data_IF_442686178201
#
_entry.id   IF_442686178201
#
_cell.length_a   1.000
_cell.length_b   1.000
_cell.length_c   1.000
_cell.angle_alpha   90.00
_cell.angle_beta   90.00
_cell.angle_gamma   90.00
#
_symmetry.space_group_name_H-M   'P 1'
#
loop_
_entity.id
_entity.type
_entity.pdbx_description
1 polymer ?
#
# COMPACT_ATOMS: atom_id res chain seq x y z
N UNK A 1 -27.28 -50.06 45.26
CA UNK A 1 -26.78 -50.04 43.98
C UNK A 1 -27.45 -48.90 42.52
N UNK A 2 -26.45 -48.00 42.54
CA UNK A 2 -27.14 -46.74 42.19
C UNK A 2 -26.28 -46.45 40.82
N UNK A 3 -26.80 -46.96 39.41
CA UNK A 3 -26.42 -46.71 38.41
C UNK A 3 -25.81 -45.26 37.50
N UNK A 4 -24.12 -44.70 37.63
CA UNK A 4 -23.78 -43.76 37.49
C UNK A 4 -24.19 -43.79 35.84
N UNK A 5 -24.93 -42.74 35.37
CA UNK A 5 -24.93 -42.50 33.66
C UNK A 5 -23.77 -41.61 33.49
N UNK A 6 -22.76 -41.91 33.04
CA UNK A 6 -21.79 -40.58 32.34
C UNK A 6 -22.53 -39.92 30.96
N UNK A 7 -22.60 -38.77 31.15
CA UNK A 7 -23.24 -38.32 29.95
C UNK A 7 -21.66 -37.72 29.17
N UNK A 8 -21.45 -38.80 27.98
CA UNK A 8 -20.09 -37.88 27.11
C UNK A 8 -20.59 -36.92 26.32
N UNK A 9 -20.39 -35.97 26.84
CA UNK A 9 -20.00 -34.74 26.02
C UNK A 9 -19.63 -34.72 24.38
N UNK A 10 -20.15 -35.21 23.29
CA UNK A 10 -19.85 -34.69 21.98
C UNK A 10 -18.84 -33.60 21.89
N UNK A 11 -17.83 -33.52 21.73
CA UNK A 11 -16.69 -31.86 21.13
C UNK A 11 -17.79 -31.29 20.38
N UNK A 12 -18.66 -29.91 20.38
CA UNK A 12 -19.11 -29.32 19.35
C UNK A 12 -17.74 -29.08 18.13
N UNK A 13 -18.33 -28.67 17.03
CA UNK A 13 -17.50 -28.46 15.84
C UNK A 13 -16.58 -27.34 16.16
N UNK A 14 -15.28 -27.32 16.29
CA UNK A 14 -14.69 -26.64 16.39
C UNK A 14 -14.31 -25.62 14.92
N UNK A 15 -14.14 -23.98 15.88
CA UNK A 15 -14.62 -22.89 14.59
C UNK A 15 -13.48 -23.07 13.64
N UNK A 16 -13.80 -22.97 11.86
CA UNK A 16 -13.16 -23.03 11.14
C UNK A 16 -12.29 -21.68 11.48
N UNK A 17 -10.83 -22.04 10.81
CA UNK A 17 -9.76 -21.57 11.45
C UNK A 17 -10.15 -20.21 10.13
N UNK A 18 -10.14 -18.77 10.33
CA UNK A 18 -10.81 -17.55 9.75
C UNK A 18 -9.44 -17.23 8.35
N UNK A 19 -9.59 -17.69 7.62
CA UNK A 19 -9.03 -17.56 6.20
C UNK A 19 -7.92 -16.13 6.46
N UNK A 20 -7.48 -15.96 5.97
CA UNK A 20 -6.32 -14.53 5.74
C UNK A 20 -7.19 -14.14 4.65
N UNK A 21 -8.08 -14.30 3.52
CA UNK A 21 -8.83 -13.24 2.53
C UNK A 21 -10.10 -13.35 3.31
N UNK A 22 -10.26 -13.88 4.54
CA UNK A 22 -11.78 -13.47 4.96
C UNK A 22 -11.78 -12.17 5.37
N UNK A 23 -10.31 -11.82 6.51
CA UNK A 23 -10.03 -11.25 7.10
C UNK A 23 -9.82 -9.54 6.09
N UNK A 24 -9.11 -10.06 5.07
CA UNK A 24 -8.32 -8.94 3.79
C UNK A 24 -10.26 -8.31 3.14
N UNK A 25 -10.99 -9.18 2.97
CA UNK A 25 -12.22 -8.99 2.84
C UNK A 25 -13.05 -7.57 3.59
N UNK A 26 -13.31 -8.23 4.81
CA UNK A 26 -13.54 -7.88 5.61
C UNK A 26 -12.91 -6.36 6.24
N UNK A 27 -11.93 -6.34 5.95
CA UNK A 27 -11.18 -5.31 6.14
C UNK A 27 -11.46 -3.75 5.11
N UNK A 28 -11.47 -4.49 4.06
CA UNK A 28 -11.39 -3.78 2.76
C UNK A 28 -12.99 -3.22 2.35
N UNK A 29 -13.52 -3.78 3.24
CA UNK A 29 -15.05 -3.24 3.12
C UNK A 29 -15.63 -2.17 4.32
N UNK A 30 -14.67 -2.13 5.15
CA UNK A 30 -14.75 -1.48 6.32
C UNK A 30 -13.80 0.08 5.54
N UNK A 31 -12.90 -0.07 4.77
CA UNK A 31 -12.24 1.12 4.10
C UNK A 31 -13.18 1.40 2.69
N UNK A 32 -14.41 0.58 2.32
CA UNK A 32 -15.53 1.34 1.29
C UNK A 32 -16.39 2.04 2.27
N UNK A 33 -16.43 1.55 3.53
CA UNK A 33 -17.55 2.57 4.26
C UNK A 33 -17.18 3.59 4.65
N UNK A 34 -15.68 3.85 4.73
CA UNK A 34 -14.74 5.17 5.12
C UNK A 34 -14.58 5.54 4.04
N UNK A 35 -15.50 5.36 2.65
CA UNK A 35 -15.31 6.19 1.40
C UNK A 35 -13.96 6.13 0.61
N UNK A 36 -13.00 5.09 0.88
CA UNK A 36 -11.84 5.02 -0.01
C UNK A 36 -12.74 4.12 -0.89
N UNK A 37 -12.52 4.34 -2.36
CA UNK A 37 -12.41 3.65 -3.78
C UNK A 37 -12.00 2.94 -3.97
N UNK A 38 -12.55 1.59 -3.77
CA UNK A 38 -11.66 0.14 -3.78
C UNK A 38 -11.40 -0.07 -5.45
N UNK A 39 -10.43 -0.39 -6.04
CA UNK A 39 -9.53 -0.45 -7.14
C UNK A 39 -9.16 -1.89 -7.42
N UNK A 40 -9.96 -3.01 -7.72
CA UNK A 40 -10.01 -4.24 -8.17
C UNK A 40 -8.40 -4.57 -9.78
N UNK A 41 -9.33 -3.15 -10.47
CA UNK A 41 -9.07 -3.14 -11.54
C UNK A 41 -6.85 -2.78 -11.93
N UNK A 42 -6.24 -2.37 -10.62
CA UNK A 42 -5.17 -2.09 -10.72
C UNK A 42 -4.10 -3.20 -9.43
N UNK A 43 -3.88 -4.30 -10.50
CA UNK A 43 -3.53 -5.33 -10.14
C UNK A 43 -1.74 -5.65 -10.42
N UNK A 44 -1.41 -4.73 -11.06
CA UNK A 44 0.41 -4.85 -11.49
C UNK A 44 0.88 -3.06 -11.89
N UNK A 45 1.98 -2.92 -11.77
CA UNK A 45 2.76 -1.95 -12.00
C UNK A 45 2.19 -0.98 -13.27
N UNK A 46 1.58 -1.32 -14.33
CA UNK A 46 1.10 -0.80 -15.41
C UNK A 46 -0.07 0.34 -14.75
N UNK A 47 -0.75 -0.66 -14.65
CA UNK A 47 -2.29 -0.47 -13.99
C UNK A 47 -2.07 0.77 -12.79
N UNK A 48 -1.36 0.36 -12.01
CA UNK A 48 -0.93 1.81 -10.98
C UNK A 48 -0.51 2.70 -11.47
N UNK A 49 0.76 2.63 -12.64
CA UNK A 49 1.49 3.93 -13.25
C UNK A 49 0.15 4.92 -14.14
N UNK A 50 -0.78 4.13 -14.48
CA UNK A 50 -1.55 4.36 -15.28
C UNK A 50 -2.48 5.24 -14.88
N UNK A 51 -3.31 4.64 -13.57
CA UNK A 51 -3.83 5.13 -12.12
C UNK A 51 -3.60 6.73 -11.54
N UNK A 52 -2.12 6.57 -11.52
CA UNK A 52 -1.45 7.35 -11.19
C UNK A 52 -1.59 8.75 -12.13
N UNK A 53 -1.41 8.78 -13.34
CA UNK A 53 -1.18 9.46 -14.37
C UNK A 53 -2.22 10.28 -14.47
N UNK A 54 -3.69 9.51 -14.46
CA UNK A 54 -5.11 10.03 -14.09
C UNK A 54 -5.24 10.97 -13.20
N UNK A 55 -4.67 10.99 -12.01
CA UNK A 55 -5.20 11.37 -10.83
C UNK A 55 -4.17 12.62 -10.76
N UNK A 56 -2.71 12.78 -10.93
CA UNK A 56 -2.10 13.32 -11.56
C UNK A 56 -2.59 14.59 -12.59
N UNK A 57 -2.94 14.12 -13.31
CA UNK A 57 -2.90 15.08 -14.58
C UNK A 57 -4.60 15.80 -14.00
N UNK A 58 -5.52 14.93 -13.54
CA UNK A 58 -6.87 15.61 -12.57
C UNK A 58 -7.05 16.33 -11.75
N UNK A 59 -5.39 16.08 -10.70
CA UNK A 59 -4.96 17.18 -9.47
C UNK A 59 -4.69 18.70 -9.93
N UNK A 60 -3.85 18.15 -11.06
CA UNK A 60 -3.19 19.72 -11.42
C UNK A 60 -3.25 20.44 -12.44
N UNK A 61 -4.54 19.72 -13.02
CA UNK A 61 -5.38 20.45 -14.22
C UNK A 61 -4.73 20.60 -15.26
N UNK A 62 -3.86 19.44 -15.36
CA UNK A 62 -2.80 19.55 -16.77
C UNK A 62 -3.25 18.23 -17.58
N UNK A 63 -2.48 17.90 -18.87
CA UNK A 63 -2.10 17.41 -19.79
C UNK A 63 -0.96 16.56 -19.91
N UNK A 64 -0.20 15.48 -19.68
CA UNK A 64 1.28 15.11 -20.09
C UNK A 64 1.37 14.45 -21.36
N UNK A 65 2.16 14.39 -22.17
CA UNK A 65 2.82 13.57 -23.33
C UNK A 65 3.52 12.32 -22.22
N UNK A 66 3.46 11.32 -23.43
CA UNK A 66 4.03 10.26 -22.69
C UNK A 66 5.37 10.09 -22.63
N UNK A 67 6.28 10.74 -23.29
CA UNK A 67 7.16 11.50 -22.76
C UNK A 67 7.74 12.00 -21.60
N UNK A 68 6.55 12.88 -21.26
CA UNK A 68 6.68 13.92 -20.16
C UNK A 68 6.12 13.09 -18.53
N UNK A 69 5.44 12.01 -18.86
CA UNK A 69 4.72 11.02 -17.81
C UNK A 69 6.25 10.28 -17.67
N UNK A 70 7.05 9.66 -18.30
CA UNK A 70 7.95 8.83 -18.62
C UNK A 70 9.54 9.78 -18.01
N UNK A 71 9.58 10.82 -18.32
CA UNK A 71 10.34 11.87 -17.43
C UNK A 71 10.51 12.30 -15.84
N UNK A 72 9.12 12.20 -16.22
CA UNK A 72 8.11 12.44 -14.71
C UNK A 72 8.13 11.50 -13.80
N UNK A 73 7.88 10.39 -14.18
CA UNK A 73 8.07 9.00 -13.35
C UNK A 73 9.68 8.42 -12.60
N UNK A 74 10.84 9.02 -13.81
CA UNK A 74 11.67 8.60 -12.83
C UNK A 74 12.45 9.66 -12.70
N UNK A 75 11.68 10.88 -12.66
CA UNK A 75 12.64 12.07 -11.55
C UNK A 75 12.11 11.42 -10.41
N UNK A 76 10.29 11.11 -9.89
CA UNK A 76 9.90 10.75 -8.81
C UNK A 76 10.33 9.40 -8.28
N UNK A 77 10.50 8.99 -8.47
CA UNK A 77 11.27 7.06 -8.52
C UNK A 77 12.50 7.60 -7.77
N UNK A 78 12.39 7.84 -6.60
CA UNK A 78 13.84 7.76 -5.61
C UNK A 78 13.72 6.77 -4.61
N UNK A 79 15.03 5.98 -4.17
CA UNK A 79 14.91 5.75 -2.20
C UNK A 79 15.11 6.44 -1.47
N UNK A 80 14.92 7.61 -1.52
CA UNK A 80 15.15 8.50 -0.50
C UNK A 80 13.71 8.74 -0.14
N UNK A 81 13.40 8.09 1.18
CA UNK A 81 12.20 8.05 1.51
C UNK A 81 11.77 9.30 2.17
N UNK A 82 12.93 9.94 2.79
CA UNK A 82 12.36 11.34 3.56
C UNK A 82 12.44 12.75 2.59
N UNK A 83 13.27 12.33 1.45
CA UNK A 83 12.62 13.53 0.24
C UNK A 83 11.51 12.80 -0.97
N UNK A 84 11.24 11.79 -0.57
CA UNK A 84 9.67 11.77 -0.89
C UNK A 84 8.77 11.71 -0.08
N UNK A 85 8.60 11.57 1.25
CA UNK A 85 7.92 12.61 2.40
C UNK A 85 7.60 14.11 2.03
N UNK A 86 8.99 15.02 1.88
CA UNK A 86 8.69 16.15 1.25
C UNK A 86 7.98 16.29 -0.17
N UNK A 87 7.87 15.51 -0.70
CA UNK A 87 7.52 16.04 -2.12
C UNK A 87 6.08 15.46 -2.43
N UNK A 88 5.07 14.32 -0.88
CA UNK A 88 4.31 14.58 -1.14
C UNK A 88 3.37 15.74 -0.35
N UNK A 89 4.12 16.39 0.40
CA UNK A 89 3.90 17.71 1.07
C UNK A 89 3.57 19.00 0.33
N UNK A 90 4.80 19.43 -0.69
CA UNK A 90 5.17 20.38 -1.10
C UNK A 90 4.55 20.63 -2.33
N UNK A 91 4.88 21.43 -3.28
CA UNK A 91 4.50 22.13 -4.57
C UNK A 91 6.05 21.98 -5.04
N UNK A 92 6.07 21.06 -6.21
CA UNK A 92 7.20 20.68 -6.89
C UNK A 92 7.43 21.04 -8.46
N UNK A 93 8.24 21.34 -8.82
CA UNK A 93 8.01 21.75 -10.12
C UNK A 93 8.78 21.11 -11.45
N UNK A 94 8.46 20.95 -12.58
CA UNK A 94 8.85 19.94 -14.20
C UNK A 94 8.63 21.06 -15.23
N UNK A 95 9.34 20.92 -15.63
CA UNK A 95 10.16 20.96 -17.16
C UNK A 95 9.12 20.45 -18.07
N UNK A 96 8.22 21.48 -19.13
CA UNK A 96 7.73 20.52 -20.06
C UNK A 96 8.38 20.26 -21.19
N UNK A 97 8.21 19.38 -22.12
CA UNK A 97 9.06 19.54 -23.63
C UNK A 97 8.92 20.44 -24.12
N UNK A 98 7.87 21.50 -23.94
CA UNK A 98 8.09 22.97 -24.95
C UNK A 98 8.94 23.75 -23.83
N UNK A 99 9.53 23.60 -23.25
CA UNK A 99 10.13 24.10 -22.03
C UNK A 99 9.41 25.37 -20.88
N UNK A 100 8.05 25.11 -21.12
CA UNK A 100 7.47 25.47 -19.85
C UNK A 100 7.44 24.96 -18.97
N UNK A 101 7.21 25.90 -17.28
CA UNK A 101 7.25 24.77 -16.08
C UNK A 101 5.85 25.19 -15.77
N UNK A 102 5.69 23.59 -15.34
CA UNK A 102 4.63 22.86 -14.47
C UNK A 102 5.08 23.19 -13.62
N UNK A 103 4.64 23.79 -12.26
CA UNK A 103 3.90 23.65 -11.18
C UNK A 103 3.37 22.64 -10.62
N UNK A 104 3.31 21.60 -9.83
CA UNK A 104 2.30 20.66 -9.36
C UNK A 104 1.97 20.27 -7.89
N UNK A 105 1.45 19.35 -7.85
CA UNK A 105 1.48 18.73 -6.55
C UNK A 105 0.90 17.34 -6.28
N UNK A 106 1.60 16.64 -5.45
CA UNK A 106 0.99 15.41 -5.10
C UNK A 106 -0.05 15.16 -4.53
N UNK A 107 0.03 15.58 -3.23
CA UNK A 107 -1.08 15.56 -2.36
C UNK A 107 -1.51 16.82 -1.97
N UNK A 108 -3.02 17.32 -1.77
CA UNK A 108 -3.72 18.67 -1.58
C UNK A 108 -3.57 18.74 0.07
N UNK A 109 -2.57 19.04 0.74
CA UNK A 109 -2.61 19.47 2.16
C UNK A 109 -3.71 20.04 2.73
N UNK A 110 -3.42 21.34 1.92
CA UNK A 110 -5.07 23.03 2.39
C UNK A 110 -5.90 21.86 2.30
N UNK A 111 -6.41 21.38 1.31
CA UNK A 111 -7.83 20.95 1.04
C UNK A 111 -7.79 19.12 0.59
N UNK A 112 -8.21 18.65 2.05
CA UNK A 112 -8.50 17.32 2.08
C UNK A 112 -9.47 16.80 1.02
N UNK A 113 -10.66 17.43 1.07
CA UNK A 113 -11.45 16.81 -0.07
C UNK A 113 -11.45 17.07 -1.48
N UNK A 114 -9.98 17.72 -1.73
CA UNK A 114 -9.78 17.62 -3.52
C UNK A 114 -8.58 16.62 -3.47
N UNK A 115 -8.93 15.57 -2.62
CA UNK A 115 -7.83 14.09 -2.85
C UNK A 115 -8.78 13.28 -2.55
N UNK A 116 -8.43 12.28 -3.79
CA UNK A 116 -8.92 10.86 -4.45
C UNK A 116 -8.24 9.74 -3.04
N UNK A 117 -9.08 9.41 -2.41
CA UNK A 117 -8.48 8.06 -1.36
C UNK A 117 -8.92 6.51 -2.33
N UNK A 118 -8.02 5.78 -2.43
CA UNK A 118 -8.22 4.87 -3.28
C UNK A 118 -7.42 3.30 -1.71
N UNK A 119 -8.22 2.16 -2.59
CA UNK A 119 -7.58 1.02 -1.64
C UNK A 119 -7.06 -0.05 -2.57
N UNK A 120 -6.18 -0.75 -3.04
CA UNK A 120 -5.62 -1.32 -3.94
C UNK A 120 -5.65 -2.53 -3.31
N UNK A 121 -6.05 -3.98 -3.65
CA UNK A 121 -4.92 -5.24 -2.94
C UNK A 121 -5.02 -6.16 -4.15
N UNK A 122 -3.95 -6.65 -3.21
CA UNK A 122 -3.33 -8.34 -3.99
C UNK A 122 -2.39 -7.42 -5.22
N UNK A 123 -2.05 -6.47 -4.95
CA UNK A 123 -1.07 -5.66 -6.03
C UNK A 123 -0.05 -6.56 -6.43
N UNK A 124 0.96 -6.71 -7.66
CA UNK A 124 2.02 -7.35 -7.99
C UNK A 124 2.61 -6.72 -8.68
N UNK A 125 3.94 -6.76 -8.05
CA UNK A 125 5.18 -6.18 -8.55
C UNK A 125 5.98 -6.73 -9.20
N UNK A 126 6.58 -7.37 -10.34
CA UNK A 126 7.22 -8.27 -10.77
C UNK A 126 8.49 -7.33 -11.38
N UNK A 127 9.90 -7.69 -10.35
CA UNK A 127 10.94 -7.00 -10.94
C UNK A 127 11.92 -8.30 -12.12
N UNK A 128 13.10 -7.93 -12.81
CA UNK A 128 13.42 -9.03 -13.28
C UNK A 128 14.51 -9.63 -11.94
N UNK A 129 14.20 -9.44 -10.15
CA UNK A 129 14.79 -10.64 -9.95
C UNK A 129 13.76 -10.42 -8.52
N UNK A 130 12.52 -10.11 -8.82
CA UNK A 130 11.76 -10.07 -7.27
C UNK A 130 10.34 -10.58 -8.15
N UNK A 131 9.06 -11.02 -7.21
CA UNK A 131 8.26 -11.22 -7.75
C UNK A 131 7.06 -10.83 -6.33
N UNK A 132 7.19 -9.94 -6.06
CA UNK A 132 6.41 -9.39 -4.69
C UNK A 132 4.61 -9.09 -4.66
N UNK A 133 4.01 -9.81 -3.87
CA UNK A 133 2.89 -9.38 -3.80
C UNK A 133 2.17 -9.00 -2.59
N UNK A 134 1.81 -7.72 -2.88
CA UNK A 134 1.01 -6.81 -1.39
C UNK A 134 -0.19 -7.33 -1.36
N UNK A 135 -0.55 -6.83 -0.20
CA UNK A 135 -1.93 -7.72 0.58
C UNK A 135 -2.51 -6.39 -0.12
N UNK A 136 -3.02 -5.41 1.39
CA UNK A 136 -3.22 -3.70 1.07
C UNK A 136 -2.87 -2.72 0.74
N UNK A 137 -2.76 -1.79 -0.19
CA UNK A 137 -2.11 -0.52 -0.46
C UNK A 137 -3.45 0.39 -0.39
N UNK A 138 -3.51 1.81 0.30
CA UNK A 138 -3.82 2.63 0.69
C UNK A 138 -3.36 3.51 -0.09
N UNK A 139 -3.97 4.42 -1.17
CA UNK A 139 -3.54 5.41 -1.90
C UNK A 139 -4.31 6.94 -2.01
N UNK A 140 -3.61 8.14 -2.06
CA UNK A 140 -3.50 9.36 -1.88
C UNK A 140 -3.28 9.89 -3.60
N UNK A 141 -4.10 10.18 -4.39
CA UNK A 141 -4.60 10.69 -6.13
C UNK A 141 -3.60 9.54 -6.69
N UNK A 142 -3.43 7.96 -6.34
CA UNK A 142 -2.98 7.14 -7.42
C UNK A 142 -1.07 6.90 -7.09
N UNK A 143 -1.19 7.95 -5.32
CA UNK A 143 0.02 7.29 -5.10
C UNK A 143 -0.34 6.58 -3.57
N UNK A 144 0.92 5.36 -3.66
CA UNK A 144 0.76 4.45 -2.63
C UNK A 144 1.93 5.60 -0.96
N UNK A 145 0.64 5.23 -0.19
CA UNK A 145 0.98 5.93 1.13
C UNK A 145 0.97 5.15 2.34
N UNK A 146 0.25 4.08 2.22
CA UNK A 146 0.64 3.07 3.56
C UNK A 146 0.12 2.02 3.12
N UNK A 147 1.13 0.57 3.33
CA UNK A 147 1.03 -0.68 3.28
C UNK A 147 0.43 -1.31 4.04
N UNK A 148 -0.71 -2.26 3.90
CA UNK A 148 -1.02 -3.22 4.95
C UNK A 148 -0.98 -4.57 5.04
N UNK A 149 -0.01 -5.51 5.33
CA UNK A 149 0.07 -6.68 5.35
C UNK A 149 -0.83 -7.37 6.73
N UNK A 150 -1.60 -7.99 5.98
CA UNK A 150 -2.76 -9.40 6.77
C UNK A 150 -2.06 -10.59 7.45
N UNK A 151 -2.62 -11.29 8.68
CA UNK A 151 -1.96 -12.56 8.90
C UNK A 151 -3.18 -13.12 9.56
N UNK A 152 -3.08 -14.39 9.63
CA UNK A 152 -4.24 -15.64 10.06
C UNK A 152 -4.40 -15.25 11.87
N UNK A 153 -5.28 -15.19 12.94
CA UNK A 153 -5.24 -15.66 13.52
C UNK A 153 -4.05 -16.88 14.16
N UNK A 154 -2.82 -16.49 14.96
CA UNK A 154 -2.32 -17.18 15.43
C UNK A 154 -0.84 -17.54 14.57
N UNK A 155 -0.93 -16.29 13.92
CA UNK A 155 0.50 -15.60 13.25
C UNK A 155 0.68 -14.71 13.65
N UNK A 156 1.77 -14.81 14.49
CA UNK A 156 2.56 -13.23 15.28
C UNK A 156 2.69 -12.37 14.12
N UNK A 157 2.02 -10.78 14.23
CA UNK A 157 1.69 -9.95 13.54
C UNK A 157 3.79 -9.56 12.84
N UNK A 158 4.81 -9.65 13.70
CA UNK A 158 5.90 -9.87 13.82
C UNK A 158 6.29 -10.58 12.05
N UNK A 159 5.83 -11.56 11.89
CA UNK A 159 6.04 -12.07 10.57
C UNK A 159 6.09 -11.73 9.16
N UNK A 160 4.85 -10.93 9.04
CA UNK A 160 4.43 -9.43 8.18
C UNK A 160 5.46 -8.68 7.93
N UNK A 161 5.91 -8.24 9.24
CA UNK A 161 7.21 -7.50 9.38
C UNK A 161 8.38 -7.69 8.85
N UNK A 162 8.74 -8.87 9.12
CA UNK A 162 9.79 -9.58 8.33
C UNK A 162 9.80 -9.64 7.12
N UNK A 163 8.71 -10.14 6.53
CA UNK A 163 8.54 -10.36 5.37
C UNK A 163 8.43 -8.65 4.15
N UNK A 164 7.99 -7.56 5.02
CA UNK A 164 8.02 -6.26 4.55
C UNK A 164 9.80 -5.60 4.45
N UNK A 165 10.31 -6.17 5.14
CA UNK A 165 12.14 -5.78 5.78
C UNK A 165 12.71 -7.25 4.55
N UNK A 166 12.25 -7.98 4.49
CA UNK A 166 12.89 -9.24 3.25
C UNK A 166 12.44 -8.41 2.08
N UNK A 167 11.35 -7.87 1.58
CA UNK A 167 10.80 -6.99 0.42
C UNK A 167 11.60 -5.96 0.33
N UNK A 168 12.48 -5.14 1.40
CA UNK A 168 12.64 -4.42 0.69
C UNK A 168 14.24 -4.45 0.64
N UNK A 169 14.80 -5.57 1.48
CA UNK A 169 16.42 -5.69 1.27
C UNK A 169 16.85 -6.33 0.08
N UNK A 170 15.28 -6.95 -0.83
CA UNK A 170 15.66 -7.63 -1.84
C UNK A 170 16.13 -6.61 -3.04
N UNK A 171 17.04 -7.14 -4.25
CA UNK A 171 17.63 -6.63 -4.79
C UNK A 171 16.63 -6.32 -6.08
N UNK A 172 16.35 -5.36 -6.73
CA UNK A 172 15.68 -4.92 -7.29
C UNK A 172 14.05 -4.64 -6.60
N UNK A 173 13.91 -4.86 -5.23
CA UNK A 173 12.78 -4.32 -5.24
C UNK A 173 11.58 -3.32 -5.82
N UNK A 174 10.64 -3.39 -5.34
CA UNK A 174 9.58 -2.35 -6.06
C UNK A 174 9.68 -1.04 -4.66
N UNK A 175 9.51 -1.32 -3.81
CA UNK A 175 10.02 -0.01 -2.77
C UNK A 175 10.85 1.39 -3.48
N UNK A 176 12.20 0.96 -4.12
CA UNK A 176 12.81 1.80 -4.55
C UNK A 176 13.10 1.99 -6.23
N UNK A 177 11.87 0.96 -6.80
CA UNK A 177 12.40 1.57 -8.06
C UNK A 177 10.98 1.75 -9.27
N UNK A 178 9.54 1.50 -8.31
CA UNK A 178 8.57 2.19 -8.41
C UNK A 178 7.62 2.94 -7.64
N UNK A 179 6.51 3.10 -7.81
CA UNK A 179 5.92 4.35 -7.53
C UNK A 179 5.71 3.82 -5.57
N UNK A 180 5.95 2.40 -5.05
CA UNK A 180 6.16 2.15 -3.90
C UNK A 180 7.16 2.67 -3.13
N UNK A 181 8.04 3.46 -4.06
CA UNK A 181 8.91 4.74 -3.51
C UNK A 181 8.24 5.50 -2.22
N UNK A 182 7.17 5.89 -2.68
CA UNK A 182 6.36 7.02 -1.47
C UNK A 182 5.56 6.25 -0.27
N UNK A 183 5.66 5.02 0.01
CA UNK A 183 5.15 4.40 0.93
C UNK A 183 5.71 5.42 2.06
N UNK A 184 4.86 5.71 3.33
CA UNK A 184 5.73 6.31 4.54
C UNK A 184 4.99 5.71 5.88
N UNK A 185 4.37 4.98 5.94
CA UNK A 185 3.62 3.74 6.50
C UNK A 185 3.67 2.19 6.19
N UNK A 186 3.77 1.76 7.49
CA UNK A 186 3.65 0.15 7.08
C UNK A 186 2.86 -0.28 8.21
N UNK A 187 1.55 -1.09 8.25
CA UNK A 187 0.53 -1.66 9.38
C UNK A 187 0.96 -3.09 8.78
N UNK A 188 1.22 -3.56 10.33
CA UNK A 188 0.49 -5.03 10.02
C UNK A 188 -0.08 -5.98 11.56
N UNK A 189 -1.07 -6.71 10.72
CA UNK A 189 -2.19 -6.77 12.00
C UNK A 189 -3.11 -8.59 11.57
N UNK A 190 -2.87 -9.09 12.63
CA UNK A 190 -4.02 -10.36 12.50
C UNK A 190 -5.21 -10.54 13.34
N UNK A 191 -5.62 -9.36 13.28
CA UNK A 191 -7.51 -8.93 14.16
C UNK A 191 -7.26 -8.93 15.67
N UNK A 192 -6.56 -9.65 15.92
CA UNK A 192 -6.16 -9.67 17.40
C UNK A 192 -5.00 -8.54 18.10
N UNK A 193 -4.05 -8.13 16.89
CA UNK A 193 -2.99 -7.27 17.73
C UNK A 193 -2.67 -6.80 16.17
N UNK A 194 -2.45 -5.29 15.92
CA UNK A 194 -1.71 -4.60 15.38
C UNK A 194 -0.84 -3.60 15.49
N UNK A 195 0.44 -3.60 14.61
CA UNK A 195 1.28 -2.80 14.48
C UNK A 195 1.27 -1.95 13.52
N UNK A 196 2.21 -0.75 14.07
CA UNK A 196 2.90 0.00 12.39
C UNK A 196 3.86 0.79 12.60
N UNK A 197 4.42 1.02 11.87
CA UNK A 197 5.93 1.72 11.82
C UNK A 197 6.07 2.71 11.02
N UNK A 198 6.85 3.77 11.08
CA UNK A 198 7.14 4.79 9.38
C UNK A 198 7.88 3.89 9.22
N UNK A 199 8.20 3.66 7.39
CA UNK A 199 8.79 3.65 6.36
C UNK A 199 10.24 4.97 7.03
N UNK A 200 11.39 3.96 6.40
CA UNK A 200 12.72 5.17 6.69
C UNK A 200 13.94 4.50 5.63
N UNK A 201 14.72 4.87 5.74
CA UNK A 201 15.86 4.90 5.03
C UNK A 201 17.06 3.88 5.44
N UNK A 202 16.70 3.61 6.63
CA UNK A 202 17.64 2.37 7.22
C UNK A 202 17.07 0.85 6.72
N UNK A 203 17.76 -0.29 7.00
CA UNK A 203 17.19 -1.73 6.42
C UNK A 203 16.60 -2.49 7.63
N UNK A 204 16.66 -1.86 8.89
CA UNK A 204 16.09 -2.22 9.81
C UNK A 204 14.99 -1.18 10.56
N UNK A 205 13.85 -1.90 11.04
CA UNK A 205 12.54 -1.18 11.75
C UNK A 205 12.32 -1.82 13.31
N UNK A 206 12.86 -0.41 13.85
CA UNK A 206 12.08 -0.64 15.29
C UNK A 206 10.78 -0.35 15.92
N UNK A 207 9.89 -1.46 16.16
CA UNK A 207 8.94 -1.70 16.98
C UNK A 207 8.88 -0.46 18.29
N UNK A 208 8.05 -0.43 18.57
CA UNK A 208 7.14 0.47 19.42
C UNK A 208 5.71 -0.50 19.74
#
# INVERSE_FOLDING_TARGET
MASETTYQQTPGPKPSAVKEQDIEESFIQKLRDLKYTDRPDICDRRSLEANFRQKFENLNRCKLTDAEFARLLLDLVTHDVFKNSVRLREKNDFTRDDGTPLSYTLVNIKDWCKNDFEVVHQLRINTDYSHHRYDILLLINGVPCVQIELKTLGIHPRRAMEQIVDYKNDSGNGYTKTLLCFLQLFIVSNRDSTYYFANNNARHFSFN
#
